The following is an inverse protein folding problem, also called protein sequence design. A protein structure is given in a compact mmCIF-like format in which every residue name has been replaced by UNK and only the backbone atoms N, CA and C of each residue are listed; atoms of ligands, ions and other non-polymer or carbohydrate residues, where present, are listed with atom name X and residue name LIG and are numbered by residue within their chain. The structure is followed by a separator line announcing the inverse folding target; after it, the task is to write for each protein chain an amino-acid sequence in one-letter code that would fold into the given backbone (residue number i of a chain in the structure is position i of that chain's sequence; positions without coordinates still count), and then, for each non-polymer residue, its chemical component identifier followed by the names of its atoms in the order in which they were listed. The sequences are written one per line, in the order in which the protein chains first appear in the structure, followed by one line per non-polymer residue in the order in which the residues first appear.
data_IF_720832891469
#
_entry.id   IF_720832891469
#
_cell.length_a   1.000
_cell.length_b   1.000
_cell.length_c   1.000
_cell.angle_alpha   90.00
_cell.angle_beta   90.00
_cell.angle_gamma   90.00
#
_symmetry.space_group_name_H-M   'P 1'
#
loop_
_entity.id
_entity.type
_entity.pdbx_description
1 polymer ?
#
# COMPACT_ATOMS: atom_id res chain seq x y z
N UNK A 1 2.18 -37.61 -2.03
CA UNK A 1 3.13 -37.45 -3.04
C UNK A 1 3.60 -37.12 -4.82
N UNK A 2 3.47 -35.97 -5.07
CA UNK A 2 3.82 -35.97 -6.67
C UNK A 2 5.08 -34.92 -5.91
N UNK A 3 6.15 -34.68 -6.49
CA UNK A 3 7.29 -33.59 -6.56
C UNK A 3 7.28 -33.35 -8.01
N UNK A 4 6.81 -31.78 -8.51
CA UNK A 4 7.35 -32.12 -9.72
C UNK A 4 8.19 -30.88 -9.58
N UNK A 5 9.40 -31.09 -9.85
CA UNK A 5 10.12 -29.98 -9.90
C UNK A 5 9.84 -28.41 -10.67
N UNK A 6 9.68 -27.69 -10.09
CA UNK A 6 9.49 -26.20 -9.87
C UNK A 6 10.12 -25.26 -10.19
N UNK A 7 11.24 -25.51 -11.36
CA UNK A 7 12.30 -24.67 -11.19
C UNK A 7 11.77 -23.47 -11.44
N UNK A 8 11.83 -22.68 -10.24
CA UNK A 8 11.63 -21.34 -10.48
C UNK A 8 12.72 -20.22 -11.39
N UNK A 9 11.93 -20.03 -12.56
CA UNK A 9 12.87 -19.83 -13.72
C UNK A 9 12.71 -17.95 -12.70
N UNK A 10 14.21 -17.00 -12.21
CA UNK A 10 13.96 -16.23 -12.26
C UNK A 10 13.18 -15.13 -13.00
N UNK A 11 12.51 -15.11 -14.29
CA UNK A 11 11.40 -14.81 -14.82
C UNK A 11 10.13 -14.81 -14.70
N UNK A 12 9.69 -15.79 -13.75
CA UNK A 12 8.36 -15.39 -13.22
C UNK A 12 8.72 -14.72 -11.69
N UNK A 13 7.90 -13.73 -12.04
CA UNK A 13 7.41 -13.21 -10.71
C UNK A 13 6.77 -13.55 -10.02
N UNK A 14 6.47 -14.13 -8.68
CA UNK A 14 5.57 -15.14 -7.90
C UNK A 14 5.61 -13.21 -6.75
N UNK A 15 4.64 -13.13 -6.49
CA UNK A 15 4.11 -12.07 -5.10
C UNK A 15 2.96 -12.87 -4.04
N UNK A 16 3.11 -12.60 -2.87
CA UNK A 16 2.45 -13.00 -1.74
C UNK A 16 2.13 -11.68 -0.83
N UNK A 17 0.91 -11.51 -0.72
CA UNK A 17 0.36 -10.19 0.49
C UNK A 17 0.97 -10.82 1.92
N UNK A 18 1.36 -10.25 2.58
CA UNK A 18 1.92 -10.88 3.97
C UNK A 18 0.63 -11.09 5.01
N UNK A 19 -0.71 -10.74 4.55
CA UNK A 19 -1.85 -11.39 5.30
C UNK A 19 -2.33 -12.99 4.47
N UNK A 20 -1.83 -13.19 3.50
CA UNK A 20 -2.14 -14.48 2.84
C UNK A 20 -1.18 -15.85 3.15
N UNK A 21 -0.18 -15.64 4.19
CA UNK A 21 0.65 -16.62 4.28
C UNK A 21 -0.01 -17.43 5.66
N UNK A 22 -0.93 -16.71 6.06
CA UNK A 22 -1.89 -17.18 7.51
C UNK A 22 -3.15 -17.44 6.52
N UNK A 23 -3.67 -18.69 7.73
CA UNK A 23 -4.91 -19.36 7.46
C UNK A 23 -5.67 -18.69 8.45
N UNK A 24 -6.86 -17.81 8.37
CA UNK A 24 -7.61 -17.32 9.69
C UNK A 24 -8.44 -17.93 10.66
N UNK A 25 -8.81 -19.56 9.29
CA UNK A 25 -9.64 -20.76 10.35
C UNK A 25 -8.53 -21.39 11.36
N UNK A 26 -7.48 -22.08 10.54
CA UNK A 26 -6.48 -23.35 11.26
C UNK A 26 -5.67 -22.83 11.75
N UNK A 27 -4.52 -21.77 11.36
CA UNK A 27 -3.22 -21.24 11.61
C UNK A 27 -3.28 -19.86 11.62
N UNK A 28 -3.45 -19.17 12.52
CA UNK A 28 -3.30 -17.93 12.81
C UNK A 28 -1.52 -17.28 12.44
N UNK A 29 -0.71 -17.06 12.14
CA UNK A 29 0.27 -16.66 11.67
C UNK A 29 0.31 -14.89 12.73
N UNK A 30 0.88 -14.51 13.62
CA UNK A 30 0.79 -13.40 13.63
C UNK A 30 0.85 -12.19 12.85
N UNK A 31 0.28 -11.02 12.47
CA UNK A 31 0.21 -10.33 11.43
C UNK A 31 2.05 -9.95 11.17
N UNK A 32 3.21 -10.45 10.88
CA UNK A 32 4.02 -9.56 10.61
C UNK A 32 4.07 -8.50 9.70
N UNK A 33 3.11 -7.47 9.83
CA UNK A 33 2.49 -6.69 8.51
C UNK A 33 3.60 -5.56 9.31
N UNK A 34 3.26 -4.26 8.45
CA UNK A 34 4.14 -2.89 8.22
C UNK A 34 3.70 -2.61 9.89
N UNK A 35 2.61 -2.34 10.49
CA UNK A 35 1.87 -2.00 11.64
C UNK A 35 2.69 -2.67 13.20
N UNK A 36 3.37 -4.28 13.12
CA UNK A 36 4.13 -4.69 14.03
C UNK A 36 5.35 -4.62 13.81
N UNK A 37 5.69 -3.92 12.54
CA UNK A 37 7.35 -3.84 12.56
C UNK A 37 7.73 -2.17 13.04
N UNK A 38 6.69 -1.29 12.80
CA UNK A 38 6.47 0.00 13.63
C UNK A 38 6.97 -0.59 15.15
N UNK A 39 5.72 -1.64 15.45
CA UNK A 39 5.74 -1.19 17.27
C UNK A 39 7.06 -2.35 17.48
N UNK A 40 7.59 -2.84 16.62
CA UNK A 40 8.65 -4.27 17.62
C UNK A 40 10.00 -2.88 17.52
N UNK A 41 9.49 -2.07 16.53
CA UNK A 41 11.05 -0.43 16.29
C UNK A 41 10.33 0.79 17.56
N UNK A 42 9.11 0.57 18.21
CA UNK A 42 8.95 1.61 19.38
C UNK A 42 8.02 2.77 18.86
N UNK A 43 7.60 2.62 17.48
CA UNK A 43 6.87 3.44 16.71
C UNK A 43 5.16 3.25 16.68
N UNK A 44 4.16 3.89 16.75
CA UNK A 44 2.72 3.39 16.76
C UNK A 44 2.27 2.90 15.79
N UNK A 45 1.76 1.24 15.51
CA UNK A 45 1.54 0.87 14.56
C UNK A 45 -0.07 0.98 14.10
N UNK A 46 -0.90 2.13 14.83
CA UNK A 46 -1.97 2.63 14.20
C UNK A 46 -1.95 4.07 13.57
N UNK A 47 -1.03 4.53 13.32
CA UNK A 47 -0.67 5.22 12.42
C UNK A 47 1.05 5.34 11.21
N UNK A 48 0.32 4.21 11.09
CA UNK A 48 1.24 3.27 9.69
C UNK A 48 1.88 4.08 8.82
N UNK A 49 0.77 4.51 8.19
CA UNK A 49 1.43 5.58 7.18
C UNK A 49 1.27 7.23 7.06
N UNK A 50 2.09 7.19 8.93
CA UNK A 50 2.20 9.19 9.33
C UNK A 50 3.44 9.11 8.40
N UNK A 51 3.42 10.06 7.75
CA UNK A 51 4.96 10.36 7.09
C UNK A 51 5.97 11.36 7.93
N UNK A 52 6.22 10.14 9.33
CA UNK A 52 7.40 11.22 9.83
C UNK A 52 9.08 10.62 9.73
N UNK A 53 9.78 11.35 10.24
CA UNK A 53 11.20 10.91 9.46
C UNK A 53 11.39 9.68 10.07
N UNK A 54 10.93 9.62 11.41
CA UNK A 54 11.34 8.03 11.82
C UNK A 54 10.17 6.94 11.45
N UNK A 55 9.39 6.77 10.64
CA UNK A 55 8.75 5.78 9.63
C UNK A 55 8.99 5.49 8.72
N UNK A 56 9.74 7.22 7.83
CA UNK A 56 10.05 6.99 6.51
C UNK A 56 11.84 6.08 6.67
N UNK A 57 12.62 6.36 7.73
CA UNK A 57 13.63 5.41 8.14
C UNK A 57 13.63 4.10 8.26
N UNK A 58 12.66 4.04 8.98
CA UNK A 58 12.26 2.66 9.27
C UNK A 58 11.63 1.85 8.07
N UNK A 59 11.23 2.36 6.85
CA UNK A 59 10.40 1.91 5.80
C UNK A 59 11.63 1.69 4.81
N UNK A 60 12.47 2.82 4.31
CA UNK A 60 14.13 2.33 3.59
C UNK A 60 14.58 1.00 4.35
N UNK A 61 15.02 1.33 5.77
CA UNK A 61 15.47 -0.14 6.17
C UNK A 61 14.82 -1.29 5.76
N UNK A 62 13.68 -1.56 5.83
CA UNK A 62 12.73 -2.59 5.49
C UNK A 62 13.18 -2.69 4.08
N UNK A 63 13.15 -1.75 3.38
CA UNK A 63 12.95 -2.11 1.85
C UNK A 63 14.53 -2.77 1.72
N UNK A 64 15.90 -2.28 2.29
CA UNK A 64 16.90 -2.75 2.13
C UNK A 64 17.10 -3.83 2.64
N UNK A 65 16.45 -4.46 3.71
CA UNK A 65 16.53 -5.82 4.37
C UNK A 65 15.91 -6.59 3.75
N UNK A 66 14.27 -6.46 2.49
CA UNK A 66 13.82 -7.14 1.74
C UNK A 66 14.71 -7.04 0.21
N UNK A 67 15.40 -6.43 0.06
CA UNK A 67 16.19 -6.13 -1.47
C UNK A 67 17.57 -7.58 -1.29
N UNK A 68 17.77 -7.13 -0.16
CA UNK A 68 19.67 -8.26 0.67
C UNK A 68 18.73 -9.37 0.21
N UNK A 69 17.83 -9.69 0.73
CA UNK A 69 17.21 -11.54 0.26
C UNK A 69 16.95 -11.52 -0.99
N UNK A 70 16.97 -10.74 -1.83
CA UNK A 70 16.90 -10.80 -3.00
C UNK A 70 15.16 -10.74 -3.49
N UNK A 71 14.51 -10.28 -2.97
CA UNK A 71 13.19 -10.19 -2.88
C UNK A 71 12.59 -8.30 -3.02
N UNK A 72 11.15 -7.68 -3.48
CA UNK A 72 11.07 -6.50 -3.23
C UNK A 72 10.27 -6.87 -2.91
N UNK A 73 9.73 -5.52 -2.14
CA UNK A 73 8.14 -5.41 -2.26
C UNK A 73 7.36 -4.41 -3.14
N UNK A 74 6.44 -5.48 -3.47
CA UNK A 74 5.84 -5.15 -4.82
C UNK A 74 4.75 -4.01 -4.66
N UNK A 75 3.92 -3.66 -3.63
CA UNK A 75 3.33 -2.96 -3.43
C UNK A 75 2.78 -2.44 -2.18
N UNK A 76 2.05 -1.51 -1.94
CA UNK A 76 1.04 -1.54 -0.57
C UNK A 76 -0.17 -1.53 -0.51
N UNK A 77 -0.81 -2.10 0.40
CA UNK A 77 -2.00 -2.39 0.36
C UNK A 77 -2.50 -3.59 1.94
N UNK A 78 -3.83 -2.84 2.32
CA UNK A 78 -4.65 -2.64 1.04
C UNK A 78 -5.02 -0.97 1.34
N UNK A 79 -5.40 0.15 0.41
CA UNK A 79 -5.97 1.36 0.44
C UNK A 79 -7.43 0.98 0.06
N UNK A 80 -8.38 1.33 0.97
CA UNK A 80 -9.89 1.56 1.09
C UNK A 80 -10.53 2.58 1.39
N UNK A 81 -12.09 2.71 1.23
CA UNK A 81 -12.94 3.57 1.17
C UNK A 81 -12.32 5.21 0.71
N UNK A 82 -11.81 5.04 -0.29
CA UNK A 82 -11.13 6.69 -0.57
C UNK A 82 -12.10 7.08 -1.92
N UNK A 83 -12.83 6.23 -2.27
CA UNK A 83 -13.58 7.18 -3.62
C UNK A 83 -14.74 7.04 -3.61
N UNK A 84 -15.66 7.61 -4.11
CA UNK A 84 -16.94 7.75 -3.99
C UNK A 84 -17.24 8.84 -3.08
N UNK A 85 -16.72 9.27 -2.23
CA UNK A 85 -17.64 10.04 -1.46
C UNK A 85 -18.10 11.52 -1.37
N UNK A 86 -19.38 11.74 -0.98
CA UNK A 86 -20.51 12.68 -1.51
C UNK A 86 -20.07 14.07 -0.62
N UNK A 87 -19.48 13.87 0.83
CA UNK A 87 -19.24 14.60 1.25
C UNK A 87 -18.14 15.26 0.88
N UNK A 88 -17.91 16.61 0.79
CA UNK A 88 -16.54 17.47 0.36
C UNK A 88 -15.55 17.33 1.66
N UNK A 89 -15.86 17.50 3.14
CA UNK A 89 -14.96 17.41 3.94
C UNK A 89 -14.19 15.97 4.14
N UNK A 90 -14.92 15.19 4.08
CA UNK A 90 -14.83 13.42 4.25
C UNK A 90 -13.88 12.95 2.98
N UNK A 91 -14.37 13.36 1.84
CA UNK A 91 -13.81 13.43 0.25
C UNK A 91 -12.23 13.88 0.94
N UNK A 92 -12.14 14.88 1.17
CA UNK A 92 -10.63 15.38 1.42
C UNK A 92 -9.69 14.89 2.04
N UNK A 93 -10.19 14.82 3.40
CA UNK A 93 -9.71 13.33 4.53
C UNK A 93 -9.12 12.30 3.53
N UNK A 94 -10.08 11.73 3.16
CA UNK A 94 -9.88 10.54 2.59
C UNK A 94 -8.78 10.12 0.92
N UNK A 95 -8.60 11.51 0.15
CA UNK A 95 -7.74 11.83 -0.59
C UNK A 95 -6.43 11.90 0.35
N UNK A 96 -6.45 12.88 1.38
CA UNK A 96 -4.91 12.98 2.38
C UNK A 96 -4.29 11.94 2.40
N UNK A 97 -5.27 10.34 2.27
CA UNK A 97 -4.72 8.99 2.83
C UNK A 97 -4.22 8.64 1.76
N UNK A 98 -4.54 8.91 0.88
CA UNK A 98 -3.67 8.42 -0.85
C UNK A 98 -2.08 9.39 -0.82
N UNK A 99 -2.23 10.93 -0.71
CA UNK A 99 -1.34 11.41 -0.71
C UNK A 99 -0.05 10.82 0.57
N UNK A 100 -0.45 10.26 1.52
CA UNK A 100 0.40 9.69 2.74
C UNK A 100 1.00 8.53 2.35
N UNK A 101 0.22 7.59 1.09
CA UNK A 101 1.43 6.76 0.72
C UNK A 101 2.44 6.76 -0.14
N UNK A 102 2.48 8.19 -0.79
CA UNK A 102 3.26 8.05 -1.82
C UNK A 102 4.98 8.43 -1.19
N UNK A 103 5.43 8.88 -0.22
CA UNK A 103 6.92 8.71 0.39
C UNK A 103 7.21 7.50 0.88
N UNK A 104 5.94 6.46 0.91
CA UNK A 104 6.51 5.40 1.54
C UNK A 104 6.66 4.56 0.43
N UNK A 105 6.01 4.29 -0.80
CA UNK A 105 5.90 4.12 -1.90
C UNK A 105 7.71 3.86 -2.39
N UNK A 106 7.94 5.15 -2.14
CA UNK A 106 9.67 5.84 -2.45
C UNK A 106 10.44 4.90 -1.68
N UNK A 107 10.58 4.98 -0.58
CA UNK A 107 10.78 4.41 0.84
C UNK A 107 10.91 2.95 0.70
N UNK A 108 10.20 2.12 0.17
CA UNK A 108 9.47 0.84 -0.42
C UNK A 108 10.14 0.07 -1.57
N UNK A 109 10.44 1.14 -2.49
CA UNK A 109 10.80 1.26 -3.63
C UNK A 109 9.61 0.29 -4.69
N UNK A 110 8.73 0.76 -4.61
CA UNK A 110 7.41 0.43 -5.41
C UNK A 110 6.64 1.20 -5.57
N UNK A 111 5.91 1.03 -7.15
CA UNK A 111 5.56 2.21 -8.25
C UNK A 111 4.01 1.67 -7.48
N UNK A 112 3.51 0.70 -7.17
CA UNK A 112 2.18 0.13 -6.82
C UNK A 112 1.45 0.12 -5.58
N UNK A 113 0.31 0.34 -5.56
CA UNK A 113 -0.42 0.38 -4.52
C UNK A 113 -1.86 -0.28 -5.21
N UNK A 114 -2.13 -1.14 -4.11
CA UNK A 114 -3.86 -1.45 -4.14
C UNK A 114 -4.80 -0.59 -3.73
N UNK A 115 -5.48 -0.34 -4.23
CA UNK A 115 -6.63 0.40 -4.15
C UNK A 115 -8.00 -1.05 -4.69
N UNK A 116 -8.83 -1.20 -2.94
CA UNK A 116 -9.93 -2.04 -2.87
C UNK A 116 -10.74 -1.05 -3.08
N UNK A 117 -11.80 -1.16 -3.88
CA UNK A 117 -12.83 -0.67 -4.75
C UNK A 117 -13.95 -0.34 -2.80
N UNK A 118 -14.79 0.46 -2.75
CA UNK A 118 -15.57 0.90 -1.60
C UNK A 118 -16.36 0.17 -1.48
N UNK A 119 -16.90 -0.64 -0.10
CA UNK A 119 -18.01 -1.18 0.05
C UNK A 119 -18.90 -0.84 0.95
N UNK A 120 -19.06 0.39 1.07
CA UNK A 120 -19.72 0.82 1.87
C UNK A 120 -21.04 1.24 1.36
N UNK A 121 -21.79 1.07 2.09
CA UNK A 121 -23.67 0.91 1.73
C UNK A 121 -24.29 2.07 1.83
N UNK A 122 -23.97 2.67 2.82
CA UNK A 122 -24.31 4.14 3.32
C UNK A 122 -24.97 5.18 2.25
N UNK A 123 -25.48 6.09 2.44
CA UNK A 123 -26.35 7.22 1.44
C UNK A 123 -24.56 7.97 1.20
N UNK A 124 -23.86 8.21 2.13
CA UNK A 124 -22.60 8.96 1.87
C UNK A 124 -21.54 8.50 0.89
N UNK A 125 -22.02 7.60 0.49
CA UNK A 125 -20.94 7.06 -1.20
C UNK A 125 -22.26 7.12 -2.02
N UNK A 126 -21.26 7.15 -3.01
CA UNK A 126 -21.48 6.61 -4.62
C UNK A 126 -21.35 5.33 -4.91
N UNK A 127 -21.53 4.51 -6.51
CA UNK A 127 -21.46 3.91 -7.04
C UNK A 127 -21.16 4.52 -8.24
N UNK A 128 -21.58 5.71 -8.64
CA UNK A 128 -21.95 6.33 -10.12
C UNK A 128 -20.17 6.70 -10.65
N UNK A 129 -19.68 5.64 -11.83
CA UNK A 129 -18.57 5.67 -12.51
C UNK A 129 -17.48 6.69 -12.92
N UNK A 130 -18.46 7.62 -13.21
CA UNK A 130 -17.71 8.76 -13.35
C UNK A 130 -17.60 9.47 -12.30
N UNK A 131 -18.29 9.48 -11.27
CA UNK A 131 -17.60 10.21 -10.13
C UNK A 131 -16.14 9.43 -9.58
N UNK A 132 -16.42 8.10 -9.30
CA UNK A 132 -15.32 7.56 -9.17
C UNK A 132 -14.29 7.75 -9.86
N UNK A 133 -14.29 7.16 -11.29
CA UNK A 133 -13.59 7.56 -12.00
C UNK A 133 -12.73 9.04 -11.73
N UNK A 134 -13.31 10.05 -11.92
CA UNK A 134 -12.67 10.93 -11.51
C UNK A 134 -11.55 11.34 -10.70
N UNK A 135 -12.60 10.68 -8.87
CA UNK A 135 -11.42 10.23 -8.21
C UNK A 135 -9.82 9.70 -8.25
N UNK A 136 -10.26 8.88 -8.95
CA UNK A 136 -8.78 7.74 -9.39
C UNK A 136 -7.91 8.35 -10.07
N UNK A 137 -8.79 9.17 -10.88
CA UNK A 137 -7.68 10.66 -12.03
C UNK A 137 -7.15 11.20 -11.33
N UNK A 138 -7.90 11.94 -10.07
CA UNK A 138 -7.57 12.80 -8.96
C UNK A 138 -5.94 12.00 -8.33
N UNK A 139 -6.22 11.16 -8.21
CA UNK A 139 -5.41 10.17 -7.55
C UNK A 139 -4.00 9.84 -8.44
N UNK A 140 -3.74 9.80 -9.58
CA UNK A 140 -3.02 9.64 -10.90
C UNK A 140 -2.26 11.54 -11.05
N UNK A 141 -3.17 11.69 -10.81
CA UNK A 141 -2.67 13.66 -10.75
C UNK A 141 -1.52 13.73 -9.82
N UNK A 142 -2.19 13.55 -8.59
CA UNK A 142 -1.32 13.67 -7.14
C UNK A 142 -0.04 12.95 -7.35
N UNK A 143 -0.23 11.81 -7.95
CA UNK A 143 1.19 10.81 -7.93
C UNK A 143 1.89 11.19 -8.81
N UNK A 144 1.39 11.88 -9.60
CA UNK A 144 2.35 13.15 -10.86
C UNK A 144 3.02 14.00 -10.54
N UNK A 145 2.43 15.00 -9.30
CA UNK A 145 2.17 15.94 -9.36
C UNK A 145 3.97 15.93 -7.61
N UNK A 146 3.53 14.46 -7.12
CA UNK A 146 4.58 14.09 -5.96
C UNK A 146 6.13 14.03 -6.77
N UNK A 147 5.73 13.23 -7.79
CA UNK A 147 7.08 12.35 -8.52
C UNK A 147 8.02 14.02 -8.97
N UNK A 148 7.59 14.48 -9.34
CA UNK A 148 8.20 16.05 -10.47
C UNK A 148 8.44 16.68 -9.06
N UNK A 149 7.51 17.27 -7.88
CA UNK A 149 8.46 17.63 -6.94
C UNK A 149 9.55 17.24 -6.17
N UNK A 150 9.53 15.61 -5.72
CA UNK A 150 10.55 14.94 -5.11
C UNK A 150 11.50 14.88 -5.87
N UNK A 151 11.48 15.21 -7.35
CA UNK A 151 12.74 14.69 -8.18
C UNK A 151 13.11 13.11 -8.31
N UNK A 152 12.35 12.33 -8.02
CA UNK A 152 12.22 10.76 -7.77
C UNK A 152 11.43 10.07 -9.10
N UNK A 153 12.06 8.64 -9.10
CA UNK A 153 11.46 8.20 -10.61
C UNK A 153 9.78 8.59 -10.15
N UNK A 154 9.53 8.54 -11.45
CA UNK A 154 8.01 8.77 -11.89
C UNK A 154 7.38 7.16 -11.45
N UNK A 155 6.32 7.27 -10.53
CA UNK A 155 5.54 6.48 -9.78
C UNK A 155 4.65 5.64 -10.91
N UNK A 156 5.38 4.95 -11.49
CA UNK A 156 4.64 4.20 -13.26
C UNK A 156 3.05 3.38 -12.30
#
# INVERSE_FOLDING_TARGET
MVLTDWASSKTNGFGIATLSLGNWREHRLEPRCWAAYLEENGLPGDQLWETTPQNLCLARQLGDLVKSMGMRITCTQPLRQIEGVKDPAERRANISLVAKRFPFMQAFDTDLVFMCANIRTDSGVTSDLKTVGRDLAEFGDMATSFSNADGGRMLR
#
